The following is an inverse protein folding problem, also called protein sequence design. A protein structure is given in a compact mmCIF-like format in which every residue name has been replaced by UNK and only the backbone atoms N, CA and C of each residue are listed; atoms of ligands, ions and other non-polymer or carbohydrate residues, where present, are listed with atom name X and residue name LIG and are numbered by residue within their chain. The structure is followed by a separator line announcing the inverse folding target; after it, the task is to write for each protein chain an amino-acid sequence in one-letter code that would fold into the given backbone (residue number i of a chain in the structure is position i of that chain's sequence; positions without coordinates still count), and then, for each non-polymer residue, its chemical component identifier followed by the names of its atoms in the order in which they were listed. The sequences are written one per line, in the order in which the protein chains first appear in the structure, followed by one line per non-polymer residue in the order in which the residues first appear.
data_IF_164539031777
#
_entry.id   IF_164539031777
#
_cell.length_a   1.000
_cell.length_b   1.000
_cell.length_c   1.000
_cell.angle_alpha   90.00
_cell.angle_beta   90.00
_cell.angle_gamma   90.00
#
_symmetry.space_group_name_H-M   'P 1'
#
loop_
_entity.id
_entity.type
_entity.pdbx_description
1 polymer ?
#
# COMPACT_ATOMS: atom_id res chain seq x y z
N UNK A 1 0.13 30.35 -13.27
CA UNK A 1 0.00 28.77 -13.19
C UNK A 1 0.77 27.55 -12.94
N UNK A 2 0.77 27.28 -11.76
CA UNK A 2 1.79 26.29 -11.52
C UNK A 2 1.72 25.18 -11.43
N UNK A 3 2.86 23.90 -12.86
CA UNK A 3 2.18 22.68 -12.91
C UNK A 3 2.36 21.69 -12.77
N UNK A 4 1.12 21.37 -12.38
CA UNK A 4 0.83 19.77 -11.76
C UNK A 4 2.48 18.96 -11.60
N UNK A 5 2.67 18.46 -10.39
CA UNK A 5 3.58 17.55 -10.20
C UNK A 5 2.75 16.62 -9.39
N UNK A 6 1.93 15.93 -10.15
CA UNK A 6 0.99 14.68 -9.61
C UNK A 6 2.04 13.38 -9.79
N UNK A 7 2.88 13.38 -8.83
CA UNK A 7 3.98 12.37 -8.30
C UNK A 7 3.13 11.29 -8.24
N UNK A 8 3.85 10.23 -8.62
CA UNK A 8 2.60 8.82 -8.38
C UNK A 8 3.08 8.68 -6.94
N UNK A 9 2.15 9.22 -5.85
CA UNK A 9 2.48 9.20 -4.56
C UNK A 9 2.22 8.14 -3.96
N UNK A 10 0.98 7.21 -4.39
CA UNK A 10 0.83 5.94 -3.26
C UNK A 10 1.11 4.66 -3.82
N UNK A 11 1.88 3.41 -3.16
CA UNK A 11 2.29 2.76 -3.64
C UNK A 11 1.28 1.57 -2.71
N UNK A 12 1.51 0.20 -3.76
CA UNK A 12 1.04 -1.13 -2.76
C UNK A 12 1.91 -2.10 -2.74
N UNK A 13 2.92 -2.40 -2.31
CA UNK A 13 3.50 -4.21 -2.55
C UNK A 13 2.98 -4.87 -1.72
N UNK A 14 3.14 -6.33 -2.41
CA UNK A 14 2.38 -7.13 -1.98
C UNK A 14 3.42 -8.18 -2.07
N UNK A 15 3.87 -8.44 -0.55
CA UNK A 15 5.12 -9.73 -0.30
C UNK A 15 4.93 -10.83 0.58
N UNK A 16 5.59 -11.98 -0.27
CA UNK A 16 5.30 -13.13 0.61
C UNK A 16 5.79 -13.32 1.74
N UNK A 17 5.01 -13.68 2.51
CA UNK A 17 5.15 -13.56 4.16
C UNK A 17 6.17 -14.51 4.71
N UNK A 18 6.45 -15.73 3.83
CA UNK A 18 7.52 -16.36 4.07
C UNK A 18 9.02 -16.21 3.81
N UNK A 19 9.32 -15.20 2.73
CA UNK A 19 10.05 -15.07 2.40
C UNK A 19 10.69 -13.50 2.40
N UNK A 20 9.73 -13.10 3.18
CA UNK A 20 9.42 -11.12 2.78
C UNK A 20 9.90 -10.48 1.02
N UNK A 21 10.12 -11.61 0.16
CA UNK A 21 10.18 -11.19 -0.83
C UNK A 21 9.09 -10.57 -1.45
N UNK A 22 9.08 -8.90 -2.12
CA UNK A 22 7.70 -8.43 -3.15
C UNK A 22 8.06 -8.62 -3.98
N UNK A 23 6.68 -9.64 -4.20
CA UNK A 23 6.30 -10.21 -5.44
C UNK A 23 5.40 -9.47 -6.47
N UNK A 24 4.63 -8.04 -5.70
CA UNK A 24 3.87 -7.06 -7.09
C UNK A 24 4.19 -6.37 -5.86
N UNK A 25 4.41 -4.83 -7.07
CA UNK A 25 3.81 -3.70 -6.64
C UNK A 25 3.29 -2.51 -7.55
N UNK A 26 2.32 -2.28 -6.72
CA UNK A 26 1.04 -1.68 -7.79
C UNK A 26 0.88 -0.34 -7.23
N UNK A 27 1.46 1.04 -8.49
CA UNK A 27 1.63 2.12 -8.08
C UNK A 27 0.29 3.23 -8.67
N UNK A 28 -0.31 4.08 -8.30
CA UNK A 28 -1.45 5.04 -8.09
C UNK A 28 -0.88 6.55 -8.32
N UNK A 29 -0.86 6.84 -9.24
CA UNK A 29 -1.24 8.30 -10.09
C UNK A 29 -2.34 9.37 -9.03
N UNK A 30 -3.12 8.34 -8.68
CA UNK A 30 -4.41 9.44 -8.27
C UNK A 30 -4.76 9.07 -6.81
N UNK A 31 -5.11 9.10 -5.38
CA UNK A 31 -5.39 9.35 -4.03
C UNK A 31 -6.85 8.23 -4.51
N UNK A 32 -7.70 8.85 -5.40
CA UNK A 32 -9.29 8.38 -5.23
C UNK A 32 -9.29 6.67 -5.73
N UNK A 33 -8.33 6.43 -7.12
CA UNK A 33 -7.87 4.92 -7.71
C UNK A 33 -7.35 4.22 -6.21
N UNK A 34 -6.27 5.07 -5.84
CA UNK A 34 -6.06 3.60 -4.51
C UNK A 34 -7.02 3.58 -3.50
N UNK A 35 -7.59 4.15 -2.71
CA UNK A 35 -8.90 3.84 -1.53
C UNK A 35 -9.73 3.50 -2.72
N UNK A 36 -10.36 3.32 -3.74
CA UNK A 36 -11.03 2.58 -4.63
C UNK A 36 -10.35 0.69 -4.46
N UNK A 37 -9.18 0.68 -4.90
CA UNK A 37 -8.45 -0.32 -4.97
C UNK A 37 -8.22 -0.66 -3.76
N UNK A 38 -8.03 -0.03 -2.38
CA UNK A 38 -7.92 -0.84 -0.75
C UNK A 38 -9.04 -1.37 -0.68
N UNK A 39 -9.87 -0.43 -0.82
CA UNK A 39 -11.38 -1.31 -0.40
C UNK A 39 -10.97 -2.35 -0.67
N UNK A 40 -11.38 -2.43 -2.42
CA UNK A 40 -11.90 -4.03 -2.75
C UNK A 40 -10.73 -5.16 -2.44
N UNK A 41 -9.10 -4.48 -2.25
CA UNK A 41 -8.40 -5.24 -1.67
C UNK A 41 -7.76 -6.30 -0.53
N UNK A 42 -8.61 -5.14 0.63
CA UNK A 42 -8.80 -5.06 1.76
C UNK A 42 -9.64 -6.73 2.27
N UNK A 43 -10.98 -6.59 1.59
CA UNK A 43 -11.75 -7.40 1.15
C UNK A 43 -11.29 -8.59 1.09
N UNK A 44 -10.65 -8.96 0.07
CA UNK A 44 -9.88 -10.01 -0.60
C UNK A 44 -8.92 -10.48 0.49
N UNK A 45 -8.72 -12.11 1.05
CA UNK A 45 -8.03 -12.69 2.19
C UNK A 45 -6.58 -13.13 0.88
N UNK A 46 -5.72 -12.62 1.20
CA UNK A 46 -4.51 -13.77 0.38
C UNK A 46 -3.53 -14.11 1.30
N UNK A 47 -4.27 -15.71 1.47
CA UNK A 47 -3.05 -16.42 2.25
C UNK A 47 -1.81 -16.62 1.80
N UNK A 48 -1.20 -16.27 2.64
CA UNK A 48 0.75 -16.29 2.59
C UNK A 48 1.39 -15.03 1.86
N UNK A 49 0.61 -14.41 1.60
CA UNK A 49 1.17 -12.56 1.45
C UNK A 49 0.69 -11.55 2.29
N UNK A 50 1.47 -10.94 2.30
CA UNK A 50 1.34 -9.74 2.98
C UNK A 50 1.01 -8.40 2.12
N UNK A 51 0.74 -7.41 2.53
CA UNK A 51 1.21 -6.73 2.30
C UNK A 51 1.43 -4.89 3.05
N UNK A 52 1.67 -3.96 1.75
CA UNK A 52 2.38 -2.52 2.65
C UNK A 52 1.87 -1.49 2.02
N UNK A 53 1.84 -0.27 2.64
CA UNK A 53 1.23 1.03 1.98
C UNK A 53 2.80 1.40 2.02
N UNK A 54 3.06 1.90 0.86
CA UNK A 54 4.43 3.38 0.58
C UNK A 54 3.37 4.40 0.26
N UNK A 55 3.16 5.93 0.90
CA UNK A 55 3.72 7.15 0.28
C UNK A 55 4.84 7.51 -0.06
N UNK A 56 5.14 8.35 -1.40
CA UNK A 56 5.93 8.70 -1.92
C UNK A 56 6.06 10.30 -1.73
N UNK A 57 4.59 10.41 -1.50
CA UNK A 57 4.56 12.23 -1.33
C UNK A 57 4.29 12.59 0.15
N UNK A 58 4.90 11.79 0.98
CA UNK A 58 5.03 12.35 2.51
C UNK A 58 6.55 12.63 2.74
N UNK A 59 7.16 13.42 2.71
CA UNK A 59 8.18 14.11 3.56
C UNK A 59 8.36 13.06 4.57
N UNK A 60 9.80 12.35 5.03
CA UNK A 60 10.26 12.06 6.24
C UNK A 60 9.94 12.83 7.21
N UNK A 61 9.11 12.63 8.33
CA UNK A 61 8.32 13.47 9.50
C UNK A 61 7.24 13.55 9.77
N UNK A 62 6.46 13.83 8.77
CA UNK A 62 4.66 12.96 9.12
C UNK A 62 4.55 11.40 9.44
N UNK A 63 3.90 11.58 11.03
CA UNK A 63 4.29 10.01 11.24
C UNK A 63 4.06 8.97 10.16
N UNK A 64 5.06 8.34 10.20
CA UNK A 64 4.60 6.56 9.93
C UNK A 64 3.87 6.18 10.97
N UNK A 65 2.59 6.69 10.79
CA UNK A 65 1.08 5.43 10.89
C UNK A 65 1.83 3.60 10.08
N UNK A 66 2.70 3.51 10.31
CA UNK A 66 3.26 2.11 9.91
C UNK A 66 1.78 1.22 10.26
N UNK A 67 0.65 1.05 9.68
CA UNK A 67 -0.44 0.51 9.68
C UNK A 67 0.16 -0.97 9.49
N UNK A 68 0.88 -1.67 9.58
CA UNK A 68 0.94 -3.24 9.74
C UNK A 68 -0.32 -3.49 10.14
N UNK A 69 -1.26 -3.68 9.24
CA UNK A 69 -2.24 -4.63 9.50
C UNK A 69 -2.11 -6.20 9.47
N UNK A 70 -1.96 -6.40 10.63
CA UNK A 70 -1.01 -7.94 10.88
C UNK A 70 -3.13 -8.75 10.83
N UNK A 71 -2.67 -9.42 9.72
CA UNK A 71 -4.15 -9.66 9.52
C UNK A 71 -4.23 -11.23 11.10
N UNK A 72 -5.11 -10.64 11.65
CA UNK A 72 -5.17 -11.85 12.81
C UNK A 72 -5.71 -12.78 12.62
N UNK A 73 -5.06 -14.09 12.12
CA UNK A 73 -5.75 -15.26 12.25
C UNK A 73 -6.47 -15.11 13.59
N UNK A 74 -7.70 -15.52 13.33
CA UNK A 74 -8.82 -16.21 14.00
C UNK A 74 -8.80 -17.68 13.92
N UNK A 75 -8.24 -18.50 15.04
CA UNK A 75 -7.80 -19.71 15.12
C UNK A 75 -9.18 -20.36 16.13
#
# INVERSE_FOLDING_TARGET
MSRFRSMKKKIIELFDEKTGSVVRTVSFDSPRKFEMFLKDFAQMRYPGYGWRYKDKGRKKGEDALGFVFKVEKKE
#
